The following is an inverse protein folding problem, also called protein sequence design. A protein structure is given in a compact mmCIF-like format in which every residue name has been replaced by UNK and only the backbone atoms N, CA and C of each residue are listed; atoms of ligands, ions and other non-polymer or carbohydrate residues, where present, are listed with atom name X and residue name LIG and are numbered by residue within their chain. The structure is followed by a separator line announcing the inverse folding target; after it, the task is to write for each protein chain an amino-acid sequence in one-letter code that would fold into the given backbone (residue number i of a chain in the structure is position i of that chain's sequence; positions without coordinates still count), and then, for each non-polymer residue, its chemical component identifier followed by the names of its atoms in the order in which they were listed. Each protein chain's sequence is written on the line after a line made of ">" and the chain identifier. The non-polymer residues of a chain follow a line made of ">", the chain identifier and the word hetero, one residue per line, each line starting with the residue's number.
data_IF_190346397772
#
_entry.id   IF_190346397772
#
_cell.length_a   1.000
_cell.length_b   1.000
_cell.length_c   1.000
_cell.angle_alpha   90.00
_cell.angle_beta   90.00
_cell.angle_gamma   90.00
#
_symmetry.space_group_name_H-M   'P 1'
#
loop_
_entity.id
_entity.type
_entity.pdbx_description
1 polymer ?
#
# COMPACT_ATOMS: atom_id res chain seq x y z
N UNK A 1 -15.70 32.19 -31.22
CA UNK A 1 -15.85 30.39 -31.26
C UNK A 1 -14.57 30.27 -30.77
N UNK A 2 -14.06 29.69 -29.61
CA UNK A 2 -12.70 29.74 -29.22
C UNK A 2 -12.70 27.80 -29.00
N UNK A 3 -11.61 27.32 -29.70
CA UNK A 3 -11.67 26.09 -29.86
C UNK A 3 -11.51 25.60 -28.23
N UNK A 4 -12.29 24.26 -28.20
CA UNK A 4 -12.19 23.25 -27.10
C UNK A 4 -10.32 23.22 -26.46
N UNK A 5 -9.94 23.24 -25.08
CA UNK A 5 -8.75 22.85 -24.77
C UNK A 5 -8.60 21.59 -24.39
N UNK A 6 -7.85 20.92 -25.56
CA UNK A 6 -7.45 19.39 -25.53
C UNK A 6 -7.13 19.09 -24.15
N UNK A 7 -7.40 18.60 -22.93
CA UNK A 7 -7.36 17.94 -21.66
C UNK A 7 -6.10 17.14 -22.26
N UNK A 8 -5.40 16.92 -20.86
CA UNK A 8 -3.99 16.00 -21.04
C UNK A 8 -4.56 14.28 -21.38
N UNK A 9 -4.27 14.08 -22.93
CA UNK A 9 -4.21 12.55 -23.04
C UNK A 9 -3.96 11.98 -21.91
N UNK A 10 -4.34 10.58 -21.77
CA UNK A 10 -4.25 9.75 -20.74
C UNK A 10 -3.53 8.95 -21.14
N UNK A 11 -1.91 8.57 -21.71
CA UNK A 11 -1.08 7.94 -22.18
C UNK A 11 -1.71 6.41 -21.93
N UNK A 12 -1.74 5.73 -22.53
CA UNK A 12 -1.57 4.27 -22.32
C UNK A 12 -0.36 3.66 -22.11
N UNK A 13 0.03 3.23 -20.89
CA UNK A 13 0.93 2.45 -20.32
C UNK A 13 1.05 1.22 -20.81
N UNK A 14 2.31 1.29 -21.56
CA UNK A 14 3.16 0.27 -22.47
C UNK A 14 3.16 -1.48 -21.74
N UNK A 15 2.88 -2.25 -22.21
CA UNK A 15 3.41 -3.75 -21.64
C UNK A 15 4.94 -3.72 -20.97
N UNK A 16 5.74 -2.85 -21.62
CA UNK A 16 7.02 -3.25 -21.04
C UNK A 16 7.05 -2.22 -20.24
N UNK A 17 6.39 -0.88 -20.33
CA UNK A 17 6.82 0.19 -19.15
C UNK A 17 5.43 -0.55 -17.29
N UNK A 18 4.69 -1.34 -17.80
CA UNK A 18 3.85 -2.24 -16.90
C UNK A 18 4.74 -3.68 -16.64
N UNK A 19 5.78 -4.23 -17.31
CA UNK A 19 6.64 -4.88 -16.20
C UNK A 19 7.48 -4.21 -15.77
N UNK A 20 7.74 -3.05 -15.64
CA UNK A 20 9.08 -2.23 -15.03
C UNK A 20 8.23 -1.79 -13.90
N UNK A 21 7.19 -1.42 -13.88
CA UNK A 21 6.84 -1.04 -12.43
C UNK A 21 6.42 -2.26 -11.74
N UNK A 22 5.82 -3.86 -12.04
CA UNK A 22 5.56 -4.88 -11.42
C UNK A 22 7.04 -4.91 -10.46
N UNK A 23 8.03 -5.08 -11.53
CA UNK A 23 9.59 -5.48 -11.13
C UNK A 23 9.86 -4.63 -9.95
N UNK A 24 9.79 -3.13 -10.46
CA UNK A 24 10.06 -2.65 -9.16
C UNK A 24 9.13 -2.58 -7.82
N UNK A 25 8.11 -2.90 -7.71
CA UNK A 25 7.05 -3.25 -6.78
C UNK A 25 7.81 -4.40 -6.11
N UNK A 26 8.33 -5.62 -6.45
CA UNK A 26 8.95 -6.58 -6.40
C UNK A 26 10.14 -6.18 -5.47
N UNK A 27 10.73 -5.25 -5.66
CA UNK A 27 12.24 -4.66 -5.11
C UNK A 27 11.18 -3.69 -3.79
N UNK A 28 10.29 -2.56 -3.86
CA UNK A 28 9.94 -2.56 -2.78
C UNK A 28 9.01 -3.17 -1.85
N UNK A 29 8.61 -4.45 -2.42
CA UNK A 29 8.11 -5.60 -1.35
C UNK A 29 9.11 -5.84 -0.28
N UNK A 30 10.42 -6.30 -0.92
CA UNK A 30 11.71 -6.18 0.07
C UNK A 30 12.60 -5.23 0.73
N UNK A 31 11.75 -4.11 1.04
CA UNK A 31 12.32 -3.56 2.05
C UNK A 31 12.05 -3.26 3.47
N UNK A 32 13.15 -3.35 3.81
CA UNK A 32 12.77 -3.46 5.88
C UNK A 32 11.35 -3.10 5.89
N UNK A 33 10.79 -3.94 6.83
CA UNK A 33 9.55 -4.02 7.51
C UNK A 33 8.01 -4.36 6.47
N UNK A 34 8.65 -4.66 5.32
CA UNK A 34 7.60 -4.89 4.58
C UNK A 34 7.03 -6.26 4.29
N UNK A 35 8.20 -7.26 4.84
CA UNK A 35 8.05 -8.36 5.01
C UNK A 35 7.02 -9.07 6.14
N UNK A 36 6.26 -7.84 6.66
CA UNK A 36 5.04 -7.59 8.00
C UNK A 36 4.21 -7.41 8.05
N UNK A 37 3.10 -7.10 8.11
CA UNK A 37 2.16 -6.65 8.48
C UNK A 37 1.59 -5.37 9.01
N UNK A 38 1.78 -4.01 8.05
CA UNK A 38 2.16 -2.68 9.12
C UNK A 38 0.89 -2.87 10.25
N UNK A 39 -0.13 -3.39 10.40
CA UNK A 39 -0.76 -3.13 11.72
C UNK A 39 -1.05 -4.34 12.56
N UNK A 40 -0.94 -5.84 12.01
CA UNK A 40 -0.90 -7.08 13.09
C UNK A 40 0.22 -7.85 12.88
N UNK A 41 1.25 -7.15 12.44
CA UNK A 41 2.67 -8.00 11.89
C UNK A 41 2.55 -9.44 11.59
N UNK A 42 1.06 -9.53 10.70
CA UNK A 42 1.26 -11.38 9.80
C UNK A 42 2.13 -11.11 8.66
N UNK A 43 3.14 -12.45 8.64
CA UNK A 43 4.37 -12.28 7.72
C UNK A 43 3.79 -12.27 6.14
N UNK A 44 4.16 -11.90 5.49
CA UNK A 44 4.55 -11.51 3.60
C UNK A 44 3.34 -11.41 3.18
N UNK A 45 2.88 -10.02 3.88
CA UNK A 45 1.36 -9.29 3.15
C UNK A 45 1.58 -9.05 1.98
N UNK A 46 0.28 -9.20 1.48
CA UNK A 46 0.39 -9.47 -0.44
C UNK A 46 -0.81 -8.26 -0.13
N UNK A 47 -1.11 -7.14 0.37
CA UNK A 47 -1.96 -6.06 0.15
C UNK A 47 -1.08 -4.81 0.47
N UNK A 48 -1.67 -3.77 -0.19
CA UNK A 48 -1.50 -2.64 -0.32
C UNK A 48 -2.16 -1.25 0.40
N UNK A 49 -2.29 -0.37 1.50
CA UNK A 49 -2.89 0.97 0.91
C UNK A 49 -2.19 2.01 0.24
N UNK A 50 -2.69 1.88 -0.77
CA UNK A 50 -1.09 3.02 -1.86
C UNK A 50 -1.17 4.39 -1.24
N UNK A 51 -2.30 4.84 -1.02
CA UNK A 51 -2.26 6.43 -0.72
C UNK A 51 -1.56 6.42 0.73
N UNK A 52 -1.49 5.39 1.99
CA UNK A 52 -0.83 5.37 3.30
C UNK A 52 0.72 5.32 3.05
N UNK A 53 0.93 4.55 1.99
CA UNK A 53 2.27 3.37 1.58
C UNK A 53 2.41 2.50 2.37
N UNK A 54 2.11 1.76 3.08
CA UNK A 54 1.88 0.47 4.00
C UNK A 54 1.59 -0.65 2.77
N UNK A 55 2.22 -1.81 3.51
CA UNK A 55 1.76 -3.49 3.09
C UNK A 55 1.05 -3.71 4.03
N UNK A 56 0.18 -4.32 3.90
CA UNK A 56 -0.83 -5.44 4.79
C UNK A 56 -1.27 -6.75 4.26
N UNK A 57 -1.68 -7.11 5.92
CA UNK A 57 -2.21 -8.67 5.20
C UNK A 57 -3.93 -8.50 4.25
N UNK A 58 -4.05 -9.85 4.48
CA UNK A 58 -5.63 -9.89 3.67
C UNK A 58 -6.74 -9.48 4.72
N UNK A 59 -6.32 -9.78 5.65
CA UNK A 59 -7.32 -9.10 7.05
C UNK A 59 -7.62 -8.06 7.23
N UNK A 60 -6.81 -7.26 7.29
CA UNK A 60 -6.27 -5.80 7.69
C UNK A 60 -6.72 -5.16 6.21
N UNK A 61 -6.28 -5.89 5.22
CA UNK A 61 -7.00 -4.90 3.87
C UNK A 61 -8.65 -4.88 3.81
N UNK A 62 -9.19 -6.09 4.55
CA UNK A 62 -10.64 -5.84 5.00
C UNK A 62 -10.86 -5.00 5.90
N UNK A 63 -10.12 -4.53 6.76
CA UNK A 63 -10.29 -3.35 7.71
C UNK A 63 -10.45 -2.29 7.01
N UNK A 64 -9.09 -1.84 6.46
CA UNK A 64 -8.74 -1.05 5.56
C UNK A 64 -10.47 -0.21 4.50
N UNK A 65 -10.61 -1.46 3.99
CA UNK A 65 -11.76 -1.11 3.14
C UNK A 65 -12.91 -0.68 3.55
N UNK A 66 -13.13 -1.46 4.75
CA UNK A 66 -14.52 -0.49 5.87
C UNK A 66 -14.04 0.95 5.95
N UNK A 67 -13.18 1.45 6.14
CA UNK A 67 -12.60 3.02 6.73
C UNK A 67 -13.00 3.86 5.07
N UNK A 68 -13.19 3.35 3.95
CA UNK A 68 -13.24 3.63 2.41
C UNK A 68 -12.10 4.67 1.61
N UNK A 69 -12.00 4.58 0.70
CA UNK A 69 -11.63 4.71 0.11
C UNK A 69 -11.05 6.58 -0.34
N UNK A 70 -11.24 7.60 0.84
CA UNK A 70 -10.87 8.72 1.15
C UNK A 70 -9.98 8.73 2.11
N UNK A 71 -9.96 6.99 3.02
CA UNK A 71 -8.86 7.30 3.74
C UNK A 71 -7.70 6.42 3.45
N UNK A 72 -8.45 5.38 2.77
CA UNK A 72 -7.76 4.14 2.63
C UNK A 72 -7.79 3.68 1.20
N UNK A 73 -6.95 3.25 0.35
CA UNK A 73 -6.90 2.85 -1.24
C UNK A 73 -6.60 1.26 -0.83
N UNK A 74 -6.89 0.34 -1.13
CA UNK A 74 -6.41 -0.80 -1.20
C UNK A 74 -6.12 -1.25 -2.37
N UNK A 75 -5.42 -2.16 -2.45
CA UNK A 75 -5.01 -2.89 -3.82
C UNK A 75 -3.75 -3.94 -3.27
N UNK A 76 -3.76 -5.33 -4.25
CA UNK A 76 -3.64 -6.40 -4.15
C UNK A 76 -2.50 -6.06 -5.14
N UNK A 77 -1.16 -6.83 -4.17
CA UNK A 77 0.21 -6.58 -4.79
C UNK A 77 0.55 -7.66 -5.93
N UNK A 78 -0.54 -8.92 -6.25
CA UNK A 78 -0.72 -9.42 -7.88
C UNK A 78 -2.21 -9.85 -8.51
N UNK A 79 -3.28 -9.36 -7.91
CA UNK A 79 -4.49 -9.50 -8.46
C UNK A 79 -5.21 -7.61 -9.11
N UNK A 80 -3.52 -6.48 -8.39
CA UNK A 80 -4.47 -5.79 -9.73
C UNK A 80 -3.74 -4.87 -10.48
N UNK A 81 -3.77 -3.97 -11.14
CA UNK A 81 -2.71 -3.34 -11.79
C UNK A 81 -2.20 -2.21 -10.88
N UNK A 82 -0.90 -2.05 -10.70
CA UNK A 82 -0.31 -1.06 -10.65
C UNK A 82 0.39 -0.06 -11.36
N UNK A 83 0.31 1.70 -10.87
CA UNK A 83 0.87 2.90 -11.37
C UNK A 83 2.07 2.65 -10.78
N UNK A 84 2.91 3.60 -11.40
CA UNK A 84 4.26 4.20 -11.10
C UNK A 84 4.47 4.56 -9.49
N UNK A 85 3.35 5.81 -9.66
CA UNK A 85 3.61 6.38 -8.47
C UNK A 85 3.07 6.32 -7.53
N UNK A 86 2.34 4.75 -7.07
CA UNK A 86 1.77 3.69 -6.15
C UNK A 86 2.90 3.52 -5.74
N UNK A 87 3.77 2.59 -6.53
CA UNK A 87 5.10 1.68 -6.46
C UNK A 87 6.34 3.13 -5.80
N UNK A 88 6.10 4.60 -6.25
CA UNK A 88 6.77 5.36 -5.26
C UNK A 88 6.19 5.54 -3.96
N UNK A 89 5.17 5.76 -3.86
CA UNK A 89 4.90 6.01 -2.67
C UNK A 89 4.88 4.73 -1.62
N UNK A 90 4.64 3.89 -2.28
CA UNK A 90 4.59 2.29 -1.11
C UNK A 90 6.77 2.52 -0.88
N UNK A 91 7.75 3.28 -1.68
CA UNK A 91 9.22 3.14 -1.76
C UNK A 91 9.52 4.30 -1.05
N UNK A 92 8.63 5.58 -1.10
CA UNK A 92 9.29 6.39 -0.30
C UNK A 92 8.69 6.13 1.59
N UNK A 93 7.54 5.90 1.60
CA UNK A 93 7.20 5.31 3.10
C UNK A 93 7.55 3.88 3.31
N UNK A 94 6.49 3.05 2.86
CA UNK A 94 6.97 1.46 3.58
C UNK A 94 6.89 1.59 4.87
N UNK A 95 6.53 -0.12 5.44
CA UNK A 95 6.08 0.16 6.52
C UNK A 95 7.08 0.54 7.98
N UNK A 96 8.31 0.79 7.42
CA UNK A 96 8.91 0.75 8.73
C UNK A 96 9.21 2.45 8.81
N UNK A 97 9.22 3.03 7.69
CA UNK A 97 8.44 4.78 7.79
C UNK A 97 7.67 4.97 8.65
N UNK A 98 6.27 4.49 7.91
CA UNK A 98 5.26 4.55 8.34
C UNK A 98 4.71 4.20 9.30
N UNK A 99 6.04 3.21 10.13
CA UNK A 99 5.77 2.95 11.65
C UNK A 99 5.95 4.09 12.73
N UNK A 100 7.57 4.79 12.28
CA UNK A 100 7.42 6.05 12.94
C UNK A 100 6.91 7.21 12.71
N UNK A 101 5.94 6.89 12.23
CA UNK A 101 5.16 8.64 11.77
C UNK A 101 3.68 8.12 12.78
N UNK A 102 2.86 6.88 11.81
CA UNK A 102 1.91 6.87 12.74
C UNK A 102 1.58 6.04 14.30
N UNK A 103 2.89 5.16 14.51
CA UNK A 103 2.75 4.88 15.75
C UNK A 103 3.71 5.47 16.79
N UNK A 104 3.87 6.66 16.44
CA UNK A 104 5.13 7.55 16.72
C UNK A 104 4.65 7.66 18.43
N UNK A 105 3.68 7.54 18.82
CA UNK A 105 2.68 8.63 20.23
C UNK A 105 2.02 7.17 21.21
N UNK A 106 2.24 5.67 20.40
CA UNK A 106 2.23 4.48 21.23
C UNK A 106 2.73 4.51 22.65
N UNK A 107 2.36 3.77 23.26
CA UNK A 107 2.65 3.55 24.51
C UNK A 107 3.55 2.46 24.40
N UNK A 108 4.74 2.48 25.35
CA UNK A 108 6.10 1.13 24.85
C UNK A 108 5.34 -0.05 25.35
N UNK A 109 4.36 -0.40 26.40
CA UNK A 109 3.59 -1.39 26.60
C UNK A 109 2.46 -1.76 25.91
N UNK A 110 2.08 -0.98 24.32
CA UNK A 110 1.20 -0.96 23.80
C UNK A 110 1.69 -2.67 23.11
N UNK A 111 0.57 -3.42 22.99
CA UNK A 111 0.58 -4.45 22.65
C UNK A 111 -0.58 -4.58 21.03
N UNK A 112 0.79 -5.08 20.09
CA UNK A 112 0.19 -4.98 18.62
C UNK A 112 -1.24 -6.21 18.73
N UNK A 113 -2.36 -5.86 18.09
CA UNK A 113 -3.12 -6.81 17.82
C UNK A 113 -2.60 -7.87 16.70
N UNK A 114 -3.07 -9.43 17.12
CA UNK A 114 -2.26 -10.51 16.59
C UNK A 114 -3.75 -10.77 15.56
N UNK A 115 -3.44 -11.51 14.86
CA UNK A 115 -4.83 -12.45 13.94
C UNK A 115 -5.66 -13.79 14.88
N UNK A 116 -4.85 -14.13 16.03
CA UNK A 116 -5.09 -14.67 17.49
C UNK A 116 -6.30 -14.08 18.19
N UNK A 117 -6.22 -12.62 18.26
CA UNK A 117 -7.01 -11.81 19.13
C UNK A 117 -8.53 -10.94 19.04
N UNK A 118 -8.67 -11.70 17.83
CA UNK A 118 -10.24 -11.27 16.93
C UNK A 118 -11.23 -12.42 17.13
N UNK A 119 -12.25 -12.09 18.09
CA UNK A 119 -13.32 -12.80 18.68
C UNK A 119 -14.22 -12.91 17.69
N UNK A 120 -14.29 -13.79 16.44
CA UNK A 120 -15.22 -13.82 15.23
C UNK A 120 -16.76 -13.81 15.59
#
# INVERSE_FOLDING_TARGET
>A
MDPPASGPSRAVVTPQEQRAIDSKLQQVLRLPGNDCCADCGARHPRWASVNLGVVICLECSGVHRKMGVHISKVKSVTLDRWTAQWVETLEAIGNDVARKYYEHALPQDFKRPSRSDDPQ
#
